data_IF_333962259896
#
_entry.id   IF_333962259896
#
_cell.length_a   1.000
_cell.length_b   1.000
_cell.length_c   1.000
_cell.angle_alpha   90.00
_cell.angle_beta   90.00
_cell.angle_gamma   90.00
#
_symmetry.space_group_name_H-M   'P 1'
#
loop_
_entity.id
_entity.type
_entity.pdbx_description
1 polymer ?
#
# COMPACT_ATOMS: atom_id res chain seq x y z
N UNK A 1 -16.70 3.89 -4.01
CA UNK A 1 -15.28 2.82 -3.42
C UNK A 1 -14.29 2.99 -3.82
N UNK A 2 -13.91 3.19 -5.07
CA UNK A 2 -13.01 3.44 -5.88
C UNK A 2 -12.13 4.74 -5.32
N UNK A 3 -12.59 5.86 -5.49
CA UNK A 3 -12.30 7.30 -4.93
C UNK A 3 -11.98 7.03 -3.19
N UNK A 4 -12.68 6.45 -2.63
CA UNK A 4 -11.93 6.60 -1.29
C UNK A 4 -10.54 5.57 -0.94
N UNK A 5 -10.88 4.22 -1.61
CA UNK A 5 -9.57 3.25 -1.79
C UNK A 5 -8.23 4.57 -2.87
N UNK A 6 -8.58 5.28 -3.60
CA UNK A 6 -7.41 5.83 -4.16
C UNK A 6 -6.90 7.04 -3.41
N UNK A 7 -7.90 7.18 -2.20
CA UNK A 7 -7.44 8.47 -1.53
C UNK A 7 -6.71 7.74 -0.25
N UNK A 8 -7.33 6.73 0.41
CA UNK A 8 -6.24 5.93 1.24
C UNK A 8 -5.11 5.22 0.89
N UNK A 9 -4.67 4.84 -0.62
CA UNK A 9 -3.38 4.61 -1.20
C UNK A 9 -2.86 5.31 -1.33
N UNK A 10 -3.35 7.04 -1.54
CA UNK A 10 -2.51 8.04 -1.51
C UNK A 10 -1.64 8.33 -0.31
N UNK A 11 -2.58 8.18 0.60
CA UNK A 11 -2.12 8.70 2.23
C UNK A 11 -0.80 7.84 2.42
N UNK A 12 -1.03 6.51 2.47
CA UNK A 12 -0.02 5.62 2.40
C UNK A 12 1.17 5.80 1.74
N UNK A 13 0.81 5.91 0.36
CA UNK A 13 2.21 5.56 -0.71
C UNK A 13 3.41 7.26 0.44
N UNK A 14 2.46 8.64 0.51
CA UNK A 14 3.02 9.29 0.71
C UNK A 14 3.56 9.65 2.32
N UNK A 15 2.87 8.43 3.14
CA UNK A 15 3.32 8.53 4.89
C UNK A 15 4.47 7.88 4.19
N UNK A 16 4.47 6.67 3.95
CA UNK A 16 5.66 5.94 3.54
C UNK A 16 7.10 6.66 2.81
N UNK A 17 6.52 7.65 2.02
CA UNK A 17 7.73 8.04 0.84
C UNK A 17 8.14 8.96 2.47
N UNK A 18 7.49 10.01 3.17
CA UNK A 18 8.06 10.47 4.24
C UNK A 18 8.70 9.71 4.93
N UNK A 19 8.33 8.72 6.04
CA UNK A 19 9.51 7.95 6.37
C UNK A 19 10.82 7.60 5.69
N UNK A 20 11.08 6.56 4.45
CA UNK A 20 11.65 6.70 4.06
C UNK A 20 12.70 7.51 3.53
N UNK A 21 12.38 9.03 3.34
CA UNK A 21 13.04 10.03 3.49
C UNK A 21 13.65 9.83 4.66
N UNK A 22 12.77 10.20 5.96
CA UNK A 22 13.42 10.22 7.00
C UNK A 22 14.47 9.83 7.73
N UNK A 23 14.16 8.23 7.31
CA UNK A 23 15.59 7.56 7.16
C UNK A 23 16.95 7.74 6.48
N UNK A 24 16.29 8.04 5.23
CA UNK A 24 17.47 8.41 4.38
C UNK A 24 18.61 9.37 4.91
N UNK A 25 17.78 10.17 5.69
CA UNK A 25 18.19 11.45 6.16
C UNK A 25 19.09 11.00 7.24
N UNK A 26 18.14 10.30 7.94
CA UNK A 26 19.33 9.70 9.35
C UNK A 26 20.36 9.30 9.42
N UNK A 27 20.36 8.07 8.63
CA UNK A 27 21.74 7.76 7.96
C UNK A 27 22.26 8.51 7.50
N UNK A 28 22.05 8.64 6.24
CA UNK A 28 23.40 10.19 6.06
C UNK A 28 23.78 11.13 7.15
N UNK A 29 23.14 11.83 7.76
CA UNK A 29 23.76 12.17 8.86
C UNK A 29 24.59 11.56 9.70
N UNK A 30 24.22 9.93 10.35
CA UNK A 30 24.74 10.05 11.40
C UNK A 30 25.72 8.34 11.18
N UNK A 31 24.89 8.03 9.97
CA UNK A 31 26.00 6.76 9.54
C UNK A 31 27.38 7.26 8.84
N UNK A 32 28.62 6.74 9.75
CA UNK A 32 29.93 7.05 9.09
C UNK A 32 30.00 6.92 7.46
N UNK A 33 30.56 8.35 7.28
CA UNK A 33 31.70 8.37 5.45
C UNK A 33 32.16 6.29 5.64
N UNK A 34 31.20 5.87 5.02
CA UNK A 34 31.78 4.34 4.46
C UNK A 34 31.09 4.00 3.44
N UNK A 35 31.76 3.17 2.93
CA UNK A 35 31.31 2.98 1.22
C UNK A 35 29.92 2.02 1.68
N UNK A 36 29.84 1.28 2.36
CA UNK A 36 29.12 0.13 3.15
C UNK A 36 27.34 1.22 3.37
N UNK A 37 27.82 2.76 3.73
CA UNK A 37 26.18 3.51 4.07
C UNK A 37 25.38 3.43 2.90
N UNK A 38 26.24 3.85 1.90
CA UNK A 38 25.51 4.38 0.85
C UNK A 38 24.92 2.87 -0.34
N UNK A 39 25.55 1.32 -0.20
CA UNK A 39 25.06 0.29 -0.40
C UNK A 39 23.67 0.23 0.55
N UNK A 40 23.80 0.00 1.49
CA UNK A 40 22.80 -0.23 2.64
C UNK A 40 21.26 0.85 2.19
N UNK A 41 21.28 1.56 1.57
CA UNK A 41 20.90 2.95 1.38
C UNK A 41 20.44 2.46 0.10
N UNK A 42 20.92 2.07 -1.02
CA UNK A 42 20.80 1.44 -1.98
C UNK A 42 19.50 0.46 -2.10
N UNK A 43 19.94 -1.16 -0.96
CA UNK A 43 18.99 -1.63 -1.12
C UNK A 43 17.16 -1.30 -0.51
N UNK A 44 17.59 -0.31 0.89
CA UNK A 44 16.60 -0.11 1.01
C UNK A 44 15.63 0.47 0.46
N UNK A 45 16.04 1.38 -0.67
CA UNK A 45 15.51 2.41 -1.60
C UNK A 45 14.93 1.18 -2.81
N UNK A 46 15.63 0.05 -2.86
CA UNK A 46 15.39 -0.87 -4.41
C UNK A 46 13.98 -1.68 -3.41
N UNK A 47 14.29 -2.15 -2.25
CA UNK A 47 13.40 -3.14 -1.77
C UNK A 47 11.97 -2.27 -1.03
N UNK A 48 12.26 -0.87 -1.20
CA UNK A 48 10.94 0.25 -1.07
C UNK A 48 10.33 0.21 -1.77
N UNK A 49 10.65 0.54 -3.19
CA UNK A 49 9.96 0.61 -4.79
C UNK A 49 9.15 -0.27 -4.62
N UNK A 50 9.95 -1.73 -4.56
CA UNK A 50 9.49 -3.05 -4.92
C UNK A 50 7.80 -3.58 -4.42
N UNK A 51 8.14 -3.19 -3.08
CA UNK A 51 6.83 -2.85 -2.33
C UNK A 51 6.28 -1.92 -2.37
N UNK A 52 6.13 -0.96 -3.05
CA UNK A 52 5.47 -0.18 -3.47
C UNK A 52 4.47 -0.25 -5.00
N UNK A 53 5.75 -1.01 -5.61
CA UNK A 53 5.14 -1.51 -7.09
C UNK A 53 4.19 -2.41 -6.48
N UNK A 54 4.33 -3.45 -5.77
CA UNK A 54 3.46 -4.40 -5.39
C UNK A 54 2.19 -4.41 -5.00
N UNK A 55 2.27 -3.09 -3.69
CA UNK A 55 0.98 -2.38 -3.51
C UNK A 55 0.04 -2.24 -4.59
N UNK A 56 0.57 -1.24 -5.32
CA UNK A 56 0.11 -0.89 -6.86
C UNK A 56 -0.63 -1.88 -7.31
N UNK A 57 -0.07 -2.33 -7.55
CA UNK A 57 -0.37 -3.71 -8.52
C UNK A 57 -1.79 -4.53 -8.22
N UNK A 58 -1.07 -4.98 -6.66
CA UNK A 58 -2.52 -6.16 -6.03
C UNK A 58 -3.78 -4.75 -5.90
N UNK A 59 -3.31 -3.30 -5.40
CA UNK A 59 -4.45 -2.80 -5.55
C UNK A 59 -5.35 -2.76 -6.80
N UNK A 60 -4.70 -2.65 -8.21
CA UNK A 60 -5.41 -2.10 -9.58
C UNK A 60 -5.99 -3.73 -9.95
N UNK A 61 -5.55 -4.69 -8.97
CA UNK A 61 -6.57 -6.10 -9.23
C UNK A 61 -7.22 -6.34 -8.16
N UNK A 62 -7.93 -5.31 -7.18
CA UNK A 62 -9.04 -5.86 -6.60
C UNK A 62 -10.30 -4.95 -7.43
N UNK A 63 -11.25 -5.81 -7.62
CA UNK A 63 -12.41 -5.34 -8.27
C UNK A 63 -13.24 -4.47 -7.40
N UNK A 64 -12.77 -3.30 -7.16
CA UNK A 64 -13.83 -2.24 -6.53
C UNK A 64 -15.15 -1.78 -6.41
N UNK A 65 -15.85 -2.54 -8.24
CA UNK A 65 -16.95 -2.22 -7.82
C UNK A 65 -17.87 -3.65 -7.19
N UNK A 66 -17.15 -5.06 -7.07
CA UNK A 66 -17.89 -6.25 -6.76
C UNK A 66 -18.23 -5.99 -5.27
N UNK A 67 -18.40 -5.00 -4.16
CA UNK A 67 -18.46 -4.90 -2.86
C UNK A 67 -20.14 -4.58 -2.51
N UNK A 68 -20.57 -4.05 -3.53
CA UNK A 68 -22.05 -3.80 -3.57
C UNK A 68 -23.22 -4.98 -3.52
N UNK A 69 -22.75 -6.29 -4.10
CA UNK A 69 -23.48 -7.64 -4.73
C UNK A 69 -23.80 -8.07 -3.19
N UNK A 70 -23.21 -7.65 -1.82
CA UNK A 70 -23.35 -8.90 -0.67
C UNK A 70 -24.81 -8.22 0.13
N UNK A 71 -25.60 -7.27 -0.36
CA UNK A 71 -26.54 -6.80 0.28
C UNK A 71 -27.86 -8.17 -0.40
N UNK A 72 -27.22 -8.54 -1.35
CA UNK A 72 -28.07 -9.29 -2.11
C UNK A 72 -28.29 -10.93 -1.56
N UNK A 73 -27.46 -10.94 -0.99
CA UNK A 73 -27.72 -12.59 0.38
C UNK A 73 -27.98 -12.63 1.68
N UNK A 74 -28.52 -11.26 2.10
CA UNK A 74 -29.67 -11.16 3.26
C UNK A 74 -31.03 -11.80 3.04
N UNK A 75 -31.72 -11.57 1.88
CA UNK A 75 -32.92 -11.53 1.45
C UNK A 75 -33.57 -13.46 0.97
N UNK A 76 -32.91 -14.02 1.74
CA UNK A 76 -33.63 -14.75 1.34
C UNK A 76 -35.31 -15.00 1.92
N UNK A 77 -35.98 -15.22 1.03
CA UNK A 77 -37.52 -15.19 1.30
C UNK A 77 -37.96 -16.62 2.03
N UNK A 78 -37.67 -16.34 3.11
CA UNK A 78 -38.14 -17.19 4.42
C UNK A 78 -39.82 -17.88 3.81
N UNK A 79 -40.05 -17.99 2.60
CA UNK A 79 -41.70 -18.26 2.04
C UNK A 79 -41.93 -19.63 1.51
N UNK A 80 -40.78 -20.03 1.03
CA UNK A 80 -40.75 -21.27 -0.47
C UNK A 80 -41.16 -22.26 0.36
N UNK A 81 -41.30 -22.75 1.54
CA UNK A 81 -42.05 -23.65 2.15
C UNK A 81 -43.92 -23.94 2.70
N UNK A 82 -44.36 -23.91 1.81
CA UNK A 82 -46.10 -24.42 1.80
C UNK A 82 -45.91 -25.42 1.03
#
# INVERSE_FOLDING_TARGET
MLYIALFILGLFVLGYAAIAWAITYHIQTYAVKGDLSGFMLGIFVFLSAGLLLALVFFFLHVPWTSFGSLQSLEVFPLGAFQ
#
